data_IF_621644625438
#
_entry.id   IF_621644625438
#
_cell.length_a   1.000
_cell.length_b   1.000
_cell.length_c   1.000
_cell.angle_alpha   90.00
_cell.angle_beta   90.00
_cell.angle_gamma   90.00
#
_symmetry.space_group_name_H-M   'P 1'
#
loop_
_entity.id
_entity.type
_entity.pdbx_description
1 polymer ?
#
# COMPACT_ATOMS: atom_id res chain seq x y z
N UNK A 1 -7.71 -5.11 20.07
CA UNK A 1 -6.87 -3.88 19.80
C UNK A 1 -7.20 -3.10 18.28
N UNK A 2 -7.97 -2.10 17.94
CA UNK A 2 -8.14 -1.58 16.93
C UNK A 2 -7.01 -0.55 15.74
N UNK A 3 -7.01 -1.29 14.90
CA UNK A 3 -5.88 0.29 14.12
C UNK A 3 -6.67 0.61 13.08
N UNK A 4 -6.47 2.31 13.11
CA UNK A 4 -6.71 2.85 11.78
C UNK A 4 -5.33 3.47 11.25
N UNK A 5 -4.47 3.69 10.02
CA UNK A 5 -3.78 3.70 9.81
C UNK A 5 -3.76 4.17 8.15
N UNK A 6 -3.38 5.55 8.13
CA UNK A 6 -3.70 6.58 6.85
C UNK A 6 -2.44 7.19 6.48
N UNK A 7 -2.14 6.90 5.42
CA UNK A 7 -0.56 7.67 4.65
C UNK A 7 -1.58 8.23 3.16
N UNK A 8 -0.90 9.60 2.80
CA UNK A 8 -1.03 9.84 1.83
C UNK A 8 -0.61 11.23 0.84
N UNK A 9 -0.46 11.14 -0.12
CA UNK A 9 -0.09 12.31 -1.14
C UNK A 9 -0.50 13.46 -1.82
N UNK A 10 -0.33 14.33 -1.90
CA UNK A 10 -1.45 15.26 -2.64
C UNK A 10 -0.37 15.22 -4.19
N UNK A 11 -0.44 15.10 -5.12
CA UNK A 11 0.17 14.87 -6.30
C UNK A 11 -0.30 15.81 -8.02
N UNK A 12 0.60 16.16 -8.22
CA UNK A 12 0.73 17.61 -9.20
C UNK A 12 0.23 16.72 -10.80
N UNK A 13 -0.86 16.06 -10.12
CA UNK A 13 -1.46 15.51 -11.64
C UNK A 13 -2.54 14.78 -11.69
N UNK A 14 -3.70 15.02 -12.78
CA UNK A 14 -4.61 14.83 -12.95
C UNK A 14 -5.15 13.28 -12.21
N UNK A 15 -6.61 13.01 -11.70
CA UNK A 15 -7.00 12.06 -11.12
C UNK A 15 -6.93 11.06 -12.06
N UNK A 16 -7.33 10.64 -13.36
CA UNK A 16 -7.10 9.87 -14.42
C UNK A 16 -5.58 9.11 -14.18
N UNK A 17 -4.88 10.04 -14.17
CA UNK A 17 -3.50 9.90 -14.07
C UNK A 17 -3.12 9.13 -13.06
N UNK A 18 -3.09 9.76 -11.29
CA UNK A 18 -2.92 8.75 -10.52
C UNK A 18 -3.93 7.83 -10.58
N UNK A 19 -4.99 7.77 -10.47
CA UNK A 19 -6.01 6.65 -10.42
C UNK A 19 -5.44 5.36 -11.62
N UNK A 20 -4.98 5.79 -12.79
CA UNK A 20 -4.00 4.37 -13.71
C UNK A 20 -3.18 3.48 -12.95
N UNK A 21 -2.27 4.08 -11.78
CA UNK A 21 -1.52 3.60 -10.91
C UNK A 21 -1.60 2.68 -10.07
N UNK A 22 -2.98 2.75 -9.85
CA UNK A 22 -3.69 1.93 -8.65
C UNK A 22 -4.08 0.53 -9.91
N UNK A 23 -4.33 0.43 -11.30
CA UNK A 23 -4.64 -0.23 -11.94
C UNK A 23 -3.54 -1.12 -12.71
N UNK A 24 -2.12 -1.19 -12.09
CA UNK A 24 -0.84 -1.35 -12.74
C UNK A 24 -0.68 -2.20 -11.34
N UNK A 25 -1.05 -2.34 -10.23
CA UNK A 25 -0.78 -3.15 -8.72
C UNK A 25 -0.68 -4.46 -9.26
N UNK A 26 0.60 -5.44 -8.61
CA UNK A 26 0.92 -6.48 -9.27
C UNK A 26 1.18 -6.79 -10.66
N UNK A 27 1.16 -5.82 -11.74
CA UNK A 27 1.59 -6.26 -13.04
C UNK A 27 3.44 -6.32 -13.06
N UNK A 28 3.40 -6.77 -14.41
CA UNK A 28 4.43 -6.97 -14.93
C UNK A 28 4.98 -5.19 -15.33
N UNK A 29 4.09 -4.19 -14.92
CA UNK A 29 4.37 -2.70 -15.25
C UNK A 29 3.67 -1.82 -14.28
N UNK A 30 3.88 -2.65 -13.02
CA UNK A 30 3.63 -2.11 -11.32
C UNK A 30 4.55 -0.64 -11.51
N UNK A 31 3.61 0.47 -10.62
CA UNK A 31 4.06 1.79 -10.59
C UNK A 31 4.04 2.25 -9.64
N UNK A 32 3.17 1.60 -8.68
CA UNK A 32 2.64 1.94 -7.62
C UNK A 32 3.43 1.26 -6.62
N UNK A 33 4.07 -0.11 -6.46
CA UNK A 33 3.91 -0.80 -5.50
C UNK A 33 5.76 -0.99 -5.46
N UNK A 34 6.48 -0.62 -4.81
CA UNK A 34 7.64 -0.66 -4.37
C UNK A 34 8.70 -2.00 -4.53
N UNK A 35 8.37 -2.68 -5.42
CA UNK A 35 9.11 -3.95 -5.92
C UNK A 35 10.36 -3.92 -5.80
N UNK A 36 11.18 -3.14 -5.95
CA UNK A 36 12.50 -2.89 -5.76
C UNK A 36 13.06 -3.20 -4.67
N UNK A 37 12.61 -3.24 -3.35
CA UNK A 37 13.18 -2.89 -1.86
C UNK A 37 11.90 -3.61 -1.03
N UNK A 38 10.93 -4.04 -1.57
CA UNK A 38 9.64 -4.61 -0.85
C UNK A 38 9.65 -5.94 -1.55
N UNK A 39 8.94 -7.19 -0.56
CA UNK A 39 8.31 -7.78 -1.59
C UNK A 39 7.06 -7.81 -2.22
N UNK A 40 7.37 -8.31 -3.18
CA UNK A 40 6.31 -7.98 -4.62
C UNK A 40 5.03 -8.31 -4.37
N UNK A 41 4.30 -7.67 -4.39
CA UNK A 41 2.78 -7.75 -4.50
C UNK A 41 2.53 -8.85 -5.80
N UNK A 42 1.29 -9.68 -5.22
CA UNK A 42 1.42 -10.82 -6.43
C UNK A 42 0.39 -11.55 -6.56
N UNK A 43 -0.68 -11.49 -7.10
CA UNK A 43 -2.22 -12.50 -7.51
C UNK A 43 -2.18 -13.56 -8.15
N UNK A 44 -3.11 -14.33 -7.77
CA UNK A 44 -3.51 -15.38 -8.60
C UNK A 44 -4.04 -15.38 -10.23
N UNK A 45 -4.50 -14.00 -10.29
CA UNK A 45 -4.98 -13.40 -12.22
C UNK A 45 -4.92 -11.95 -11.75
N UNK A 46 -4.76 -11.02 -13.00
CA UNK A 46 -4.83 -9.70 -12.68
C UNK A 46 -5.42 -8.85 -11.80
N UNK A 47 -5.76 -7.76 -11.43
CA UNK A 47 -6.16 -7.26 -10.63
C UNK A 47 -7.54 -7.01 -10.43
N UNK A 48 -8.57 -7.82 -10.21
CA UNK A 48 -9.66 -7.90 -9.80
C UNK A 48 -10.54 -8.44 -8.79
N UNK A 49 -11.75 -8.00 -8.37
CA UNK A 49 -12.42 -7.94 -7.45
C UNK A 49 -12.58 -9.80 -6.98
N UNK A 50 -12.08 -10.56 -6.32
CA UNK A 50 -11.79 -12.27 -6.11
C UNK A 50 -10.53 -12.36 -6.55
N UNK A 51 -9.74 -11.83 -6.61
CA UNK A 51 -8.50 -12.03 -6.93
C UNK A 51 -7.97 -12.31 -5.23
N UNK A 52 -6.61 -13.32 -5.43
CA UNK A 52 -6.24 -13.60 -4.15
C UNK A 52 -4.41 -13.57 -3.89
N UNK A 53 -4.37 -13.32 -3.16
CA UNK A 53 -2.81 -12.84 -2.82
C UNK A 53 -2.42 -12.34 -1.98
N UNK A 54 -1.16 -11.40 -2.11
CA UNK A 54 -0.61 -10.68 -1.02
C UNK A 54 1.06 -10.05 -1.69
N UNK A 55 1.74 -9.91 0.20
CA UNK A 55 2.99 -9.65 -0.55
C UNK A 55 4.04 -9.91 0.85
N UNK A 56 5.40 -10.97 0.83
CA UNK A 56 5.73 -11.10 2.08
C UNK A 56 5.24 -12.60 2.67
N UNK A 57 4.64 -11.84 4.29
CA UNK A 57 3.62 -12.92 5.31
C UNK A 57 2.51 -12.48 4.96
N UNK A 58 2.00 -11.08 4.54
CA UNK A 58 0.74 -10.79 4.85
C UNK A 58 -0.26 -11.50 3.04
N UNK A 59 -1.20 -11.55 3.54
CA UNK A 59 -2.17 -12.28 2.47
C UNK A 59 -3.64 -11.54 2.60
N UNK A 60 -4.39 -11.05 1.20
CA UNK A 60 -5.44 -10.25 1.70
C UNK A 60 -6.19 -10.58 -0.11
N UNK A 61 -7.46 -10.75 -0.39
CA UNK A 61 -8.38 -10.61 -1.42
C UNK A 61 -8.48 -9.94 -1.72
N UNK A 62 -8.93 -9.28 -3.30
CA UNK A 62 -9.39 -8.30 -3.67
C UNK A 62 -10.88 -7.95 -3.34
N UNK A 63 -11.17 -7.52 -2.66
CA UNK A 63 -12.65 -7.22 -1.72
C UNK A 63 -13.64 -6.13 -3.10
N UNK A 64 -12.78 -5.25 -3.91
CA UNK A 64 -13.62 -4.51 -4.61
C UNK A 64 -12.12 -4.06 -5.23
N UNK A 65 -12.96 -3.54 -6.45
CA UNK A 65 -11.96 -2.64 -7.05
C UNK A 65 -12.87 -1.66 -8.67
N UNK A 66 -12.75 -0.83 -7.96
CA UNK A 66 -13.45 0.35 -9.09
C UNK A 66 -11.94 0.94 -9.79
N UNK A 67 -11.80 0.58 -11.29
CA UNK A 67 -10.72 1.19 -12.50
C UNK A 67 -10.58 2.71 -12.12
N UNK A 68 -8.85 2.89 -11.99
CA UNK A 68 -8.50 4.12 -11.75
C UNK A 68 -9.04 5.33 -10.83
N UNK A 69 -10.16 4.24 -9.89
CA UNK A 69 -10.42 5.17 -8.74
C UNK A 69 -9.88 4.44 -7.02
N UNK A 70 -9.98 3.22 -7.09
CA UNK A 70 -10.07 2.87 -5.71
C UNK A 70 -9.89 1.05 -5.99
N UNK A 71 -9.57 0.72 -4.49
CA UNK A 71 -9.38 -0.89 -4.79
C UNK A 71 -9.15 -0.90 -3.10
N UNK A 72 -9.94 -2.22 -2.81
CA UNK A 72 -9.98 -2.77 -1.11
C UNK A 72 -9.25 -3.69 -1.18
N UNK A 73 -8.61 -3.76 -0.38
CA UNK A 73 -8.03 -5.61 -0.09
C UNK A 73 -8.63 -5.90 1.30
N UNK A 74 -8.95 -7.07 1.20
CA UNK A 74 -9.49 -7.80 2.84
C UNK A 74 -8.38 -8.80 2.94
N UNK A 75 -7.95 -8.49 4.50
CA UNK A 75 -6.93 -9.41 4.92
C UNK A 75 -7.44 -10.84 4.93
N UNK A 76 -6.51 -11.90 4.63
CA UNK A 76 -7.00 -13.16 4.79
C UNK A 76 -5.57 -13.94 5.61
N UNK A 77 -4.65 -13.32 5.69
CA UNK A 77 -3.45 -13.29 6.82
C UNK A 77 -2.74 -12.29 7.29
N UNK A 78 -2.01 -12.05 7.80
CA UNK A 78 -1.65 -13.67 9.04
C UNK A 78 -2.70 -13.56 9.95
N UNK A 79 -2.65 -14.36 10.49
CA UNK A 79 -3.46 -14.93 11.60
C UNK A 79 -3.67 -13.55 12.70
N UNK A 80 -4.88 -12.97 13.32
CA UNK A 80 -5.07 -11.94 14.02
C UNK A 80 -5.20 -10.64 13.00
N UNK A 81 -5.18 -10.56 11.97
CA UNK A 81 -5.59 -9.63 10.85
C UNK A 81 -6.93 -9.63 10.55
N UNK A 82 -7.94 -8.66 11.04
CA UNK A 82 -9.08 -8.70 10.54
C UNK A 82 -9.67 -7.56 10.39
N UNK A 83 -9.69 -7.01 8.89
CA UNK A 83 -10.34 -5.87 8.56
C UNK A 83 -9.43 -5.80 6.92
N UNK A 84 -9.12 -4.26 6.23
CA UNK A 84 -8.79 -4.15 4.92
C UNK A 84 -7.85 -3.48 5.30
N UNK A 85 -6.80 -2.70 3.71
CA UNK A 85 -6.62 -2.08 3.43
C UNK A 85 -7.12 -1.23 2.25
N UNK A 86 -6.87 0.14 1.53
CA UNK A 86 -7.29 0.05 0.66
C UNK A 86 -6.68 1.04 -0.14
N UNK A 87 -6.44 1.18 -1.59
CA UNK A 87 -5.93 2.74 -2.24
C UNK A 87 -7.24 3.41 -2.73
N UNK A 88 -7.40 4.66 -2.61
CA UNK A 88 -8.01 5.28 -3.36
C UNK A 88 -7.46 6.78 -3.99
N UNK A 89 -7.97 7.26 -4.62
CA UNK A 89 -8.19 9.32 -5.65
C UNK A 89 -9.13 9.28 -5.23
N UNK A 90 -8.78 10.77 -4.70
CA UNK A 90 -9.75 11.78 -3.85
C UNK A 90 -9.11 13.11 -4.75
N UNK A 91 -10.33 13.96 -5.16
CA UNK A 91 -9.88 15.46 -5.51
C UNK A 91 -9.01 15.70 -4.14
N UNK A 92 -8.06 16.82 -4.90
CA UNK A 92 -7.40 17.99 -3.72
C UNK A 92 -7.99 19.22 -4.40
N UNK A 93 -7.67 19.46 -5.50
CA UNK A 93 -8.44 20.95 -6.13
C UNK A 93 -8.55 20.29 -7.54
N UNK A 94 -8.42 21.35 -8.48
CA UNK A 94 -8.54 21.30 -9.75
C UNK A 94 -7.42 20.76 -10.68
N UNK A 95 -6.39 20.93 -10.55
CA UNK A 95 -4.89 20.44 -10.41
C UNK A 95 -3.99 19.64 -9.74
N UNK A 96 -4.14 19.05 -8.75
CA UNK A 96 -4.25 18.41 -7.66
C UNK A 96 -5.25 17.16 -7.63
N UNK A 97 -4.05 16.10 -7.37
CA UNK A 97 -4.98 14.65 -6.96
C UNK A 97 -4.54 14.28 -5.47
N UNK A 98 -5.27 13.84 -4.35
CA UNK A 98 -4.75 13.02 -3.82
C UNK A 98 -5.12 11.72 -3.38
N UNK A 99 -3.96 10.92 -3.63
CA UNK A 99 -3.83 9.77 -3.38
C UNK A 99 -3.61 8.81 -2.25
N UNK A 100 -4.85 8.77 -1.35
CA UNK A 100 -4.55 8.06 -0.34
C UNK A 100 -4.51 6.00 0.38
N UNK A 101 -4.12 6.32 0.83
CA UNK A 101 -3.69 4.40 1.12
C UNK A 101 -3.98 4.48 3.11
N UNK A 102 -5.31 3.53 3.13
CA UNK A 102 -6.22 3.74 4.39
C UNK A 102 -6.23 2.19 4.70
N UNK A 103 -5.33 2.03 6.41
CA UNK A 103 -5.47 0.40 6.93
C UNK A 103 -6.40 0.64 8.01
N UNK A 104 -7.67 -0.20 7.90
CA UNK A 104 -8.58 -0.52 9.01
C UNK A 104 -8.79 -1.63 9.17
N UNK A 105 -8.31 -2.10 10.84
CA UNK A 105 -8.33 -3.07 11.34
C UNK A 105 -8.48 -3.50 12.65
N UNK A 106 -9.23 -4.87 13.23
CA UNK A 106 -8.82 -5.35 14.49
C UNK A 106 -8.29 -6.39 14.90
N UNK A 107 -6.64 -5.87 15.58
CA UNK A 107 -5.56 -7.27 15.44
C UNK A 107 -6.03 -8.06 16.82
N UNK A 108 -5.64 -9.21 16.80
CA UNK A 108 -6.32 -10.33 17.52
C UNK A 108 -4.86 -11.26 18.09
N UNK A 109 -5.17 -11.87 19.30
CA UNK A 109 -3.91 -12.75 19.69
C UNK A 109 -2.52 -12.07 19.69
N UNK A 110 -1.55 -13.14 19.16
CA UNK A 110 -0.22 -12.39 19.21
C UNK A 110 0.11 -10.92 17.66
N UNK A 111 -0.94 -11.18 17.42
CA UNK A 111 -1.37 -9.64 16.74
C UNK A 111 -0.87 -8.61 16.83
N UNK A 112 -1.75 -8.02 18.24
CA UNK A 112 -1.26 -7.45 19.01
C UNK A 112 -0.02 -6.66 19.81
N UNK A 113 1.09 -7.62 19.91
CA UNK A 113 2.02 -7.49 19.94
C UNK A 113 2.88 -7.55 18.57
N UNK A 114 2.78 -8.57 17.60
CA UNK A 114 3.79 -7.91 16.09
C UNK A 114 3.58 -6.71 15.53
N UNK A 115 1.85 -6.56 15.16
CA UNK A 115 1.52 -5.61 15.01
C UNK A 115 2.09 -3.82 15.53
N UNK A 116 2.59 -3.82 16.53
CA UNK A 116 2.93 -2.41 16.38
C UNK A 116 5.05 -2.64 16.58
N UNK A 117 5.26 -2.92 16.52
CA UNK A 117 6.50 -3.83 16.87
C UNK A 117 7.15 -3.90 15.40
N UNK A 118 6.61 -4.73 14.88
CA UNK A 118 6.93 -5.57 13.14
C UNK A 118 6.56 -4.57 12.19
N UNK A 119 5.00 -5.07 12.48
CA UNK A 119 4.27 -4.56 11.04
C UNK A 119 3.98 -3.55 10.81
N UNK A 120 3.55 -2.78 11.80
CA UNK A 120 3.83 -0.91 11.55
C UNK A 120 4.96 -0.15 11.16
N UNK A 121 6.01 -0.46 11.70
CA UNK A 121 7.24 0.13 11.23
C UNK A 121 7.23 -0.17 9.76
N UNK A 122 7.03 -1.42 9.46
CA UNK A 122 7.36 -2.14 7.87
C UNK A 122 6.16 -1.52 7.13
N UNK A 123 5.45 -1.33 7.77
CA UNK A 123 3.83 -0.71 6.66
C UNK A 123 3.85 0.52 6.22
N UNK A 124 4.37 1.64 7.09
CA UNK A 124 5.03 2.88 7.62
C UNK A 124 5.68 3.13 6.15
N UNK A 125 6.87 2.29 6.60
CA UNK A 125 7.69 2.38 5.58
C UNK A 125 7.96 2.21 4.02
N UNK A 126 6.78 0.97 3.89
CA UNK A 126 6.53 0.82 2.66
C UNK A 126 5.51 1.29 1.68
N UNK A 127 4.85 2.16 2.65
CA UNK A 127 3.16 3.12 2.25
C UNK A 127 4.52 4.23 1.96
N UNK A 128 5.52 5.13 2.67
CA UNK A 128 5.97 6.31 2.19
C UNK A 128 6.94 6.17 0.93
N UNK A 129 7.36 4.57 0.48
CA UNK A 129 8.15 4.82 -0.74
C UNK A 129 7.12 4.29 -1.99
N UNK A 130 5.97 3.47 -1.71
CA UNK A 130 4.96 3.61 -2.49
C UNK A 130 4.27 4.75 -3.13
N UNK A 131 4.21 5.77 -2.20
CA UNK A 131 3.88 7.20 -2.01
C UNK A 131 4.87 8.05 -3.28
N UNK A 132 5.87 7.48 -2.75
CA UNK A 132 7.10 8.10 -3.35
C UNK A 132 7.02 8.01 -5.10
N UNK A 133 6.96 6.78 -5.35
CA UNK A 133 6.80 6.14 -6.71
C UNK A 133 5.62 6.46 -7.35
N UNK A 134 4.24 6.77 -6.74
CA UNK A 134 3.36 7.48 -7.15
C UNK A 134 3.59 8.73 -7.33
N UNK A 135 4.35 9.60 -6.84
CA UNK A 135 4.96 11.10 -7.24
C UNK A 135 6.11 11.31 -8.25
N UNK A 136 6.73 10.09 -8.31
CA UNK A 136 7.89 9.98 -9.35
C UNK A 136 7.21 9.83 -10.41
N UNK A 137 6.03 8.43 -10.51
CA UNK A 137 5.55 8.50 -11.82
C UNK A 137 4.99 9.25 -12.64
N UNK A 138 3.95 10.00 -11.39
CA UNK A 138 3.16 11.63 -11.98
C UNK A 138 4.13 13.16 -12.32
N UNK A 139 5.47 12.90 -12.05
CA UNK A 139 6.03 14.27 -12.10
C UNK A 139 7.47 14.64 -12.41
N UNK A 140 7.63 13.04 -12.25
CA UNK A 140 9.42 12.39 -12.94
C UNK A 140 10.28 12.86 -11.67
N UNK A 141 10.12 13.62 -10.54
CA UNK A 141 10.71 14.17 -9.46
C UNK A 141 9.83 13.59 -7.82
N UNK A 142 10.51 13.52 -6.53
CA UNK A 142 10.27 13.41 -5.16
C UNK A 142 10.84 14.37 -4.67
N UNK A 143 9.57 14.90 -4.34
CA UNK A 143 9.79 16.38 -3.48
C UNK A 143 10.79 16.03 -2.37
N UNK A 144 9.58 15.01 -1.76
CA UNK A 144 11.01 14.95 -0.43
C UNK A 144 11.32 13.42 -0.08
N UNK A 145 11.67 12.65 -0.45
CA UNK A 145 12.03 11.21 -0.62
C UNK A 145 12.29 10.55 0.55
N UNK A 146 11.35 9.25 1.19
CA UNK A 146 11.16 9.31 2.51
C UNK A 146 12.64 8.34 2.76
N UNK A 147 12.77 8.34 4.06
CA UNK A 147 13.89 7.41 4.59
C UNK A 147 13.69 6.60 5.41
N UNK A 148 14.36 5.56 5.57
CA UNK A 148 14.22 4.53 6.47
C UNK A 148 14.88 4.82 7.61
N UNK A 149 14.04 4.65 8.91
CA UNK A 149 14.82 4.80 10.28
C UNK A 149 15.97 3.44 10.60
N UNK A 150 17.03 3.56 11.60
CA UNK A 150 17.54 2.60 11.21
C UNK A 150 16.99 0.74 11.83
N UNK A 151 16.08 1.24 12.61
CA UNK A 151 14.76 -0.06 13.01
C UNK A 151 14.32 -0.38 11.97
N UNK A 152 14.13 0.47 10.78
CA UNK A 152 13.10 -0.49 9.63
C UNK A 152 14.51 -0.82 8.89
N UNK A 153 15.56 -0.41 8.95
CA UNK A 153 16.50 -1.06 7.99
C UNK A 153 17.05 -2.44 8.99
N UNK A 154 17.19 -2.64 10.06
CA UNK A 154 17.26 -3.88 10.65
C UNK A 154 15.78 -5.01 10.22
N UNK A 155 15.15 -4.58 10.79
CA UNK A 155 13.65 -5.91 10.54
C UNK A 155 13.49 -6.41 8.91
N UNK A 156 14.05 -5.18 7.83
CA UNK A 156 14.13 -5.63 6.71
C UNK A 156 15.32 -6.41 6.61
N UNK A 157 16.79 -6.40 7.54
CA UNK A 157 17.75 -6.92 7.27
C UNK A 157 17.36 -8.84 7.62
N UNK A 158 16.41 -8.80 8.57
CA UNK A 158 16.20 -9.92 9.66
C UNK A 158 15.07 -10.85 8.62
N UNK A 159 14.22 -10.10 7.94
CA UNK A 159 13.21 -10.35 7.19
C UNK A 159 13.88 -10.65 5.69
N UNK A 160 14.88 -10.68 5.45
CA UNK A 160 15.46 -11.64 4.10
C UNK A 160 16.14 -12.58 4.19
#
# INVERSE_FOLDING_TARGET
>A
MGVYNVHERVLAARRSEVGALIDTLASSDDKLWPQSDWPPMEFDRPLAAGATGGHGPVRYIVAAHVPSQWVRFAFSGPRGFHGFHEYAVLPADEDRTLLRHTLAMAVRGPARLTWPIIFRPLHDALLEDSLDRAELACTGTVARPARWSPYVRTLLRLAR
#
